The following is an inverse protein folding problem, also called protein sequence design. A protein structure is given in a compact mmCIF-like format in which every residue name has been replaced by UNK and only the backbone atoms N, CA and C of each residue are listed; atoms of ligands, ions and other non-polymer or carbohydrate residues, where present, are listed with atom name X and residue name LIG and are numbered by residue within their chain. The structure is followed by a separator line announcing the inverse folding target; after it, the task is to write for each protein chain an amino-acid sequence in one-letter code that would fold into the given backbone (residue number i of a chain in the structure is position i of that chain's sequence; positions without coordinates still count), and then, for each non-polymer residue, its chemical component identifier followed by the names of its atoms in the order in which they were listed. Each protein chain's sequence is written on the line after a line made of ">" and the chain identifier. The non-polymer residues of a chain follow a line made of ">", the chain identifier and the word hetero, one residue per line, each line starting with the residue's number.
data_IF_327821350167
#
_entry.id   IF_327821350167
#
_cell.length_a   1.000
_cell.length_b   1.000
_cell.length_c   1.000
_cell.angle_alpha   90.00
_cell.angle_beta   90.00
_cell.angle_gamma   90.00
#
_symmetry.space_group_name_H-M   'P 1'
#
loop_
_entity.id
_entity.type
_entity.pdbx_description
1 polymer ?
#
# COMPACT_ATOMS: atom_id res chain seq x y z
N UNK A 1 18.43 1.02 -31.76
CA UNK A 1 18.17 1.78 -31.23
C UNK A 1 16.52 0.55 -30.78
N UNK A 2 16.97 0.20 -29.17
CA UNK A 2 16.13 -0.44 -28.08
C UNK A 2 14.69 0.40 -27.79
N UNK A 3 13.50 -0.25 -28.22
CA UNK A 3 12.33 0.38 -27.93
C UNK A 3 12.20 0.62 -26.49
N UNK A 4 12.30 -0.37 -25.21
CA UNK A 4 12.46 -0.31 -23.82
C UNK A 4 13.19 0.99 -22.98
N UNK A 5 12.81 1.23 -22.24
CA UNK A 5 13.66 2.21 -21.22
C UNK A 5 14.51 1.31 -20.74
N UNK A 6 14.56 0.12 -20.09
CA UNK A 6 15.52 -0.37 -18.99
C UNK A 6 15.80 -1.44 -20.32
N UNK A 7 17.61 -2.19 -20.97
CA UNK A 7 17.68 -3.04 -21.64
C UNK A 7 19.11 -3.28 -20.95
N UNK A 8 18.86 -4.93 -21.10
CA UNK A 8 19.82 -5.84 -20.51
C UNK A 8 21.04 -5.85 -21.43
N UNK A 9 21.70 -5.49 -21.47
CA UNK A 9 22.77 -6.01 -23.19
C UNK A 9 22.79 -7.37 -23.21
N UNK A 10 23.05 -8.50 -22.33
CA UNK A 10 23.16 -9.88 -22.81
C UNK A 10 22.19 -10.52 -22.79
N UNK A 11 21.20 -9.86 -22.67
CA UNK A 11 19.65 -10.17 -22.85
C UNK A 11 19.59 -11.14 -24.48
N UNK A 12 19.03 -12.42 -24.63
CA UNK A 12 19.01 -13.04 -25.86
C UNK A 12 17.84 -13.03 -26.39
N UNK A 13 16.72 -12.31 -25.67
CA UNK A 13 15.65 -11.82 -26.74
C UNK A 13 15.32 -10.53 -27.24
N UNK A 14 14.79 -10.45 -28.27
CA UNK A 14 14.36 -9.28 -29.13
C UNK A 14 14.33 -8.08 -28.22
N UNK A 15 15.43 -7.32 -28.26
CA UNK A 15 15.15 -5.52 -27.78
C UNK A 15 15.93 -6.26 -26.95
N UNK A 16 16.57 -6.91 -26.39
CA UNK A 16 17.22 -7.13 -24.63
C UNK A 16 16.36 -6.41 -23.74
N UNK A 17 15.52 -6.64 -23.82
CA UNK A 17 14.89 -6.31 -22.31
C UNK A 17 15.07 -7.18 -21.17
N UNK A 18 14.44 -6.99 -19.73
CA UNK A 18 14.49 -7.83 -18.61
C UNK A 18 13.21 -8.24 -18.57
N UNK A 19 13.60 -9.61 -18.93
CA UNK A 19 12.64 -10.90 -18.37
C UNK A 19 12.28 -10.77 -16.70
N UNK A 20 10.80 -11.01 -16.84
CA UNK A 20 11.12 -11.55 -15.20
C UNK A 20 11.92 -12.60 -14.37
N UNK A 21 12.29 -13.85 -14.59
CA UNK A 21 12.79 -14.31 -15.00
C UNK A 21 14.55 -13.54 -14.16
N UNK A 22 15.29 -12.98 -15.41
CA UNK A 22 16.23 -11.97 -15.10
C UNK A 22 15.55 -11.16 -13.96
N UNK A 23 14.74 -10.45 -13.70
CA UNK A 23 14.72 -9.56 -12.52
C UNK A 23 14.46 -10.46 -11.39
N UNK A 24 13.86 -11.25 -10.58
CA UNK A 24 13.77 -12.03 -9.74
C UNK A 24 15.20 -12.73 -9.68
N UNK A 25 15.87 -13.22 -10.23
CA UNK A 25 17.33 -13.55 -10.52
C UNK A 25 18.24 -12.43 -9.81
N UNK A 26 17.92 -11.17 -10.36
CA UNK A 26 19.31 -9.99 -9.81
C UNK A 26 18.73 -9.45 -8.47
N UNK A 27 17.25 -9.94 -8.37
CA UNK A 27 16.74 -9.34 -6.86
C UNK A 27 17.35 -10.64 -5.51
N UNK A 28 17.24 -11.34 -5.98
CA UNK A 28 17.95 -12.53 -5.14
C UNK A 28 19.08 -12.69 -4.61
N UNK A 29 20.02 -11.87 -5.70
CA UNK A 29 21.29 -12.08 -5.82
C UNK A 29 21.38 -10.53 -4.31
N UNK A 30 20.51 -9.56 -4.85
CA UNK A 30 20.68 -8.38 -4.05
C UNK A 30 20.40 -9.16 -2.54
N UNK A 31 19.52 -9.90 -2.24
CA UNK A 31 18.99 -9.83 -1.40
C UNK A 31 20.22 -10.92 -0.29
N UNK A 32 20.63 -12.02 -1.58
CA UNK A 32 21.61 -13.07 -0.40
C UNK A 32 22.67 -11.65 0.34
N UNK A 33 22.83 -10.70 -0.77
CA UNK A 33 23.89 -9.94 0.30
C UNK A 33 23.59 -8.88 0.75
N UNK A 34 22.55 -9.27 1.63
CA UNK A 34 22.01 -8.21 2.62
C UNK A 34 21.69 -9.54 3.79
N UNK A 35 21.80 -10.55 3.80
CA UNK A 35 21.26 -11.84 4.34
C UNK A 35 19.54 -11.71 4.52
N UNK A 36 19.09 -11.29 3.29
CA UNK A 36 17.44 -10.95 3.57
C UNK A 36 17.34 -12.19 2.46
N UNK A 37 15.78 -12.84 3.02
CA UNK A 37 14.71 -14.15 1.56
C UNK A 37 13.46 -13.14 1.62
N UNK A 38 13.30 -12.47 0.92
CA UNK A 38 12.34 -11.93 -0.20
C UNK A 38 11.97 -12.30 -1.12
N UNK A 39 11.20 -12.65 -1.60
CA UNK A 39 10.34 -12.74 -3.19
C UNK A 39 10.20 -11.06 -3.96
N UNK A 40 10.43 -11.30 -5.33
CA UNK A 40 10.78 -9.87 -6.16
C UNK A 40 9.19 -9.40 -5.59
N UNK A 41 8.32 -9.74 -6.01
CA UNK A 41 6.90 -9.32 -6.07
C UNK A 41 6.47 -8.53 -4.56
N UNK A 42 6.82 -9.70 -3.34
CA UNK A 42 6.93 -8.94 -1.96
C UNK A 42 7.44 -8.05 -1.51
N UNK A 43 9.02 -7.78 -2.11
CA UNK A 43 9.58 -6.78 -1.83
C UNK A 43 9.80 -5.10 -1.75
N UNK A 44 8.84 -5.78 -3.21
CA UNK A 44 8.60 -4.29 -4.28
C UNK A 44 7.21 -3.74 -3.63
N UNK A 45 5.98 -4.53 -4.83
CA UNK A 45 4.67 -4.54 -4.31
C UNK A 45 4.03 -4.26 -3.20
N UNK A 46 4.51 -5.45 -2.35
CA UNK A 46 3.43 -5.58 -0.89
C UNK A 46 4.49 -4.42 0.03
N UNK A 47 5.62 -4.46 -0.03
CA UNK A 47 6.35 -3.65 0.74
C UNK A 47 6.00 -1.94 0.59
N UNK A 48 5.57 -1.38 -0.90
CA UNK A 48 5.35 -0.21 -1.06
C UNK A 48 4.09 0.02 -0.84
N UNK A 49 2.86 -0.76 -1.15
CA UNK A 49 1.81 -0.77 -0.89
C UNK A 49 1.59 -1.02 1.20
N UNK A 50 2.31 -1.58 1.86
CA UNK A 50 2.32 -1.27 3.44
C UNK A 50 3.00 0.14 3.74
N UNK A 51 4.19 0.57 2.96
CA UNK A 51 4.65 1.65 3.45
C UNK A 51 3.59 3.02 3.11
N UNK A 52 2.99 3.05 1.77
CA UNK A 52 1.38 4.41 1.96
C UNK A 52 0.86 3.86 2.97
N UNK A 53 0.77 2.94 3.35
CA UNK A 53 -0.35 2.85 4.46
C UNK A 53 0.09 3.40 5.55
N UNK A 54 1.18 3.07 6.11
CA UNK A 54 1.84 3.13 7.43
C UNK A 54 2.64 4.12 8.29
N UNK A 55 3.56 4.53 6.86
CA UNK A 55 4.64 5.53 6.96
C UNK A 55 3.89 7.23 6.25
N UNK A 56 3.09 6.84 5.27
CA UNK A 56 2.37 8.09 4.14
C UNK A 56 0.72 8.32 4.58
N UNK A 57 0.81 7.51 5.29
CA UNK A 57 -1.22 7.75 6.02
C UNK A 57 -1.77 7.42 4.71
N UNK A 58 -1.73 6.96 4.03
CA UNK A 58 -2.78 7.12 2.44
C UNK A 58 -4.23 6.05 3.07
N UNK A 59 -4.95 6.52 2.95
CA UNK A 59 -6.61 5.62 2.72
C UNK A 59 -6.23 4.72 1.39
N UNK A 60 -6.81 3.59 1.75
CA UNK A 60 -7.35 2.56 1.04
C UNK A 60 -7.56 3.27 -0.50
N UNK A 61 -8.24 4.21 -0.68
CA UNK A 61 -9.14 4.53 -1.70
C UNK A 61 -7.66 5.35 -2.25
N UNK A 62 -6.83 6.24 -1.57
CA UNK A 62 -6.09 7.03 -2.17
C UNK A 62 -4.75 5.70 -2.59
N UNK A 63 -4.36 4.90 -1.84
CA UNK A 63 -3.67 3.73 -2.64
C UNK A 63 -4.03 2.88 -3.28
N UNK A 64 -5.46 2.75 -3.93
CA UNK A 64 -5.62 2.44 -4.82
C UNK A 64 -5.66 3.27 -5.94
N UNK A 65 -5.11 4.74 -6.16
CA UNK A 65 -5.41 5.57 -7.08
C UNK A 65 -3.77 5.67 -7.41
N UNK A 66 -3.07 5.58 -6.07
CA UNK A 66 -1.66 5.57 -6.50
C UNK A 66 -0.88 4.45 -6.50
N UNK A 67 -1.03 3.08 -6.87
CA UNK A 67 -0.86 1.92 -7.40
C UNK A 67 -1.95 0.85 -8.47
N UNK A 68 -2.32 2.05 -8.96
CA UNK A 68 -3.34 1.68 -10.23
C UNK A 68 -3.74 0.11 -10.35
N UNK A 69 -4.41 -0.07 -8.80
CA UNK A 69 -5.43 -1.54 -8.62
C UNK A 69 -6.52 -0.85 -8.90
N UNK A 70 -7.38 -1.64 -10.25
CA UNK A 70 -8.36 -2.78 -10.68
C UNK A 70 -9.69 -2.38 -9.73
N UNK A 71 -9.50 -2.83 -8.28
CA UNK A 71 -9.83 -3.11 -7.38
C UNK A 71 -9.83 -2.90 -6.15
N UNK A 72 -10.59 -2.37 -5.18
CA UNK A 72 -10.40 -1.72 -3.66
C UNK A 72 -9.76 -3.55 -2.85
N UNK A 73 -10.09 -4.08 -3.22
CA UNK A 73 -10.15 -5.76 -2.66
C UNK A 73 -8.85 -5.64 -2.96
N UNK A 74 -8.48 -5.61 -3.80
CA UNK A 74 -6.58 -6.28 -4.24
C UNK A 74 -5.87 -5.18 -2.67
N UNK A 75 -6.14 -4.13 -2.91
CA UNK A 75 -5.60 -3.23 -1.87
C UNK A 75 -5.56 -3.14 -0.67
N UNK A 76 -6.97 -4.70 0.21
CA UNK A 76 -7.00 -5.00 1.44
C UNK A 76 -5.74 -6.06 1.57
N UNK A 77 -5.51 -6.91 0.28
CA UNK A 77 -4.55 -7.78 0.97
C UNK A 77 -3.20 -7.31 0.72
N UNK A 78 -2.73 -5.99 -0.19
CA UNK A 78 -1.41 -5.96 -0.54
C UNK A 78 -1.06 -4.64 1.01
N UNK A 79 -2.04 -3.90 1.84
CA UNK A 79 -1.54 -3.32 2.69
C UNK A 79 -1.71 -3.46 3.90
N UNK A 80 -1.13 -4.50 4.48
CA UNK A 80 -0.81 -4.67 5.94
C UNK A 80 -1.03 -3.39 6.64
N UNK A 81 -2.19 -2.47 7.40
CA UNK A 81 -2.22 -1.73 8.45
C UNK A 81 -1.82 -2.45 9.22
N UNK A 82 -0.80 -1.69 10.17
CA UNK A 82 -0.16 -2.37 11.41
C UNK A 82 -1.00 -2.04 12.46
N UNK A 83 -0.87 -2.76 13.48
CA UNK A 83 -1.56 -2.50 14.92
C UNK A 83 -1.60 -0.52 15.32
N UNK A 84 -0.70 -0.67 15.13
CA UNK A 84 0.13 1.02 15.29
C UNK A 84 -0.46 2.07 14.74
N UNK A 85 -0.91 2.15 13.16
CA UNK A 85 -1.37 2.50 12.15
C UNK A 85 -2.74 2.68 12.67
N UNK A 86 -3.33 1.27 12.76
CA UNK A 86 -4.97 1.25 13.32
C UNK A 86 -5.21 2.10 14.79
N UNK A 87 -4.30 1.78 15.94
CA UNK A 87 -4.56 2.18 17.30
C UNK A 87 -4.19 3.89 16.98
N UNK A 88 -3.25 4.64 16.67
CA UNK A 88 -3.48 5.71 15.93
C UNK A 88 -4.30 6.65 15.46
N UNK A 89 -4.91 5.90 14.32
CA UNK A 89 -6.24 6.30 13.71
C UNK A 89 -7.82 5.98 14.75
N UNK A 90 -7.27 5.71 15.47
CA UNK A 90 -8.30 5.58 16.40
C UNK A 90 -8.15 6.50 17.80
N UNK A 91 -7.06 6.54 18.30
CA UNK A 91 -6.66 7.75 19.26
C UNK A 91 -7.11 9.07 18.76
N UNK A 92 -6.56 9.08 17.84
CA UNK A 92 -6.27 10.53 17.03
C UNK A 92 -8.09 10.98 16.79
N UNK A 93 -9.47 9.97 16.89
CA UNK A 93 -10.84 9.87 16.23
C UNK A 93 -11.21 9.99 17.71
N UNK A 94 -10.90 10.37 19.22
CA UNK A 94 -11.89 9.98 20.12
C UNK A 94 -13.09 11.35 20.23
N UNK A 95 -14.18 11.78 19.74
CA UNK A 95 -14.92 12.47 19.67
C UNK A 95 -15.81 11.77 20.73
N UNK A 96 -15.84 12.52 22.11
CA UNK A 96 -16.32 12.17 23.09
C UNK A 96 -18.14 12.41 22.42
N UNK A 97 -18.80 11.47 22.16
CA UNK A 97 -20.42 11.83 22.13
C UNK A 97 -20.69 12.21 23.41
N UNK A 98 -20.85 13.56 23.83
CA UNK A 98 -21.60 13.72 25.03
C UNK A 98 -23.24 13.99 24.83
N UNK A 99 -23.83 12.96 25.15
CA UNK A 99 -25.40 13.24 25.44
C UNK A 99 -26.00 14.14 25.75
N UNK A 100 -26.08 14.86 24.73
CA UNK A 100 -26.76 16.11 24.87
C UNK A 100 -28.66 15.93 24.58
N UNK A 101 -29.07 14.96 25.78
CA UNK A 101 -30.43 15.36 25.67
C UNK A 101 -31.04 16.62 25.41
N UNK A 102 -31.99 16.74 24.57
CA UNK A 102 -32.87 17.85 24.22
C UNK A 102 -33.97 17.79 24.60
N UNK A 103 -34.29 17.94 26.12
CA UNK A 103 -35.66 17.66 26.79
C UNK A 103 -36.28 19.29 25.60
N UNK A 104 -37.08 18.43 24.13
CA UNK A 104 -38.26 19.21 24.34
C UNK A 104 -39.45 19.55 25.19
N UNK A 105 -39.26 21.00 25.82
CA UNK A 105 -40.31 21.82 26.57
C UNK A 105 -41.89 21.69 25.59
N UNK A 106 -43.23 20.45 26.12
CA UNK A 106 -44.14 20.86 25.58
C UNK A 106 -44.75 22.49 26.37
N UNK A 107 -44.99 23.85 25.73
CA UNK A 107 -45.33 24.48 25.71
C UNK A 107 -47.25 24.46 25.62
N UNK A 108 -48.20 23.66 26.22
CA UNK A 108 -48.96 24.44 26.09
C UNK A 108 -49.52 25.79 26.79
N UNK A 109 -50.36 26.20 26.42
CA UNK A 109 -50.81 27.70 26.70
C UNK A 109 -52.31 27.42 25.91
N UNK A 110 -53.48 28.15 26.72
CA UNK A 110 -55.01 28.27 26.94
C UNK A 110 -55.52 28.49 25.51
#
# INVERSE_FOLDING_TARGET
>A
ISPYLFVFPDGKKEGCHYTIVTLERIWKKACEQVGEDIPLYQGTKHSTASQMINELHYSQSELQMAGDWARLESVKKYGKVEVSARRALLEGKVVSLGTKSARIQKNNSQ
#
